data_IF_952612353030
#
_entry.id   IF_952612353030
#
_cell.length_a   1.000
_cell.length_b   1.000
_cell.length_c   1.000
_cell.angle_alpha   90.00
_cell.angle_beta   90.00
_cell.angle_gamma   90.00
#
_symmetry.space_group_name_H-M   'P 1'
#
loop_
_entity.id
_entity.type
_entity.pdbx_description
1 polymer ?
#
# COMPACT_ATOMS: atom_id res chain seq x y z
N UNK A 1 31.57 -86.85 5.77
CA UNK A 1 33.08 -85.49 5.48
C UNK A 1 32.44 -84.61 4.87
N UNK A 2 32.45 -83.47 5.36
CA UNK A 2 32.00 -82.59 4.57
C UNK A 2 30.89 -81.91 3.84
N UNK A 3 30.20 -81.59 3.47
CA UNK A 3 29.39 -80.24 2.31
C UNK A 3 28.51 -78.96 3.33
N UNK A 4 28.96 -78.19 3.37
CA UNK A 4 28.51 -76.36 3.31
C UNK A 4 27.56 -76.28 4.03
N UNK A 5 27.04 -75.10 4.62
CA UNK A 5 25.80 -74.77 5.25
C UNK A 5 25.61 -73.68 3.71
N UNK A 6 24.50 -73.54 3.85
CA UNK A 6 24.04 -72.16 3.37
C UNK A 6 22.65 -71.84 4.47
N UNK A 7 22.62 -70.49 5.03
CA UNK A 7 21.91 -69.81 5.48
C UNK A 7 21.35 -68.80 4.82
N UNK A 8 20.12 -68.56 4.35
CA UNK A 8 19.45 -67.31 3.60
C UNK A 8 18.87 -66.87 4.60
N UNK A 9 19.57 -65.37 5.16
CA UNK A 9 19.04 -64.60 5.81
C UNK A 9 17.63 -63.80 5.13
N UNK A 10 16.85 -63.90 5.46
CA UNK A 10 15.58 -62.62 4.84
C UNK A 10 15.41 -61.57 5.71
N UNK A 11 16.05 -60.69 4.94
CA UNK A 11 16.12 -59.50 5.61
C UNK A 11 14.46 -58.30 5.38
N UNK A 12 13.85 -59.13 6.24
CA UNK A 12 12.27 -57.77 6.16
C UNK A 12 12.82 -56.64 6.21
N UNK A 13 12.74 -56.11 4.99
CA UNK A 13 12.14 -54.23 5.36
C UNK A 13 11.13 -53.61 5.47
N UNK A 14 10.89 -53.38 6.63
CA UNK A 14 9.62 -52.55 6.82
C UNK A 14 9.38 -51.41 6.34
N UNK A 15 8.75 -50.87 5.21
CA UNK A 15 8.74 -49.86 4.56
C UNK A 15 7.54 -49.57 5.68
N UNK A 16 7.47 -48.25 6.68
CA UNK A 16 7.20 -47.51 7.58
C UNK A 16 6.65 -46.30 6.20
N UNK A 17 5.05 -46.73 5.65
CA UNK A 17 4.88 -45.51 4.71
C UNK A 17 4.34 -44.84 5.94
N UNK A 18 4.84 -43.51 6.07
CA UNK A 18 4.48 -42.25 6.91
C UNK A 18 3.54 -42.01 5.71
N UNK A 19 1.76 -42.06 6.19
CA UNK A 19 0.83 -41.42 5.28
C UNK A 19 1.31 -40.75 5.55
N UNK A 20 1.21 -39.88 4.11
CA UNK A 20 0.91 -38.26 4.32
C UNK A 20 -0.40 -37.86 4.88
N UNK A 21 -0.55 -37.48 6.06
CA UNK A 21 -1.94 -37.01 6.22
C UNK A 21 -2.05 -35.72 5.02
N UNK A 22 -3.32 -36.43 3.79
CA UNK A 22 -3.80 -34.91 3.11
C UNK A 22 -4.43 -34.24 4.09
N UNK A 23 -4.09 -33.09 4.56
CA UNK A 23 -4.94 -32.31 5.12
C UNK A 23 -5.93 -31.95 4.42
N UNK A 24 -7.31 -32.67 4.29
CA UNK A 24 -8.57 -32.39 3.44
C UNK A 24 -9.11 -30.93 3.50
N UNK A 25 -9.19 -29.69 2.56
CA UNK A 25 -9.72 -28.65 3.29
C UNK A 25 -11.12 -29.18 3.22
N UNK A 26 -11.72 -28.00 4.25
CA UNK A 26 -13.23 -28.31 4.63
C UNK A 26 -14.09 -27.30 4.75
N UNK A 27 -15.07 -27.29 3.96
CA UNK A 27 -16.25 -26.08 4.15
C UNK A 27 -16.68 -25.95 5.78
N UNK A 28 -16.52 -24.50 6.14
CA UNK A 28 -17.32 -23.54 6.94
C UNK A 28 -18.42 -23.41 6.42
N UNK A 29 -19.74 -23.15 7.56
CA UNK A 29 -20.99 -22.57 7.03
C UNK A 29 -20.94 -21.21 8.16
N UNK A 30 -21.90 -20.15 7.45
CA UNK A 30 -21.76 -18.76 8.30
C UNK A 30 -22.08 -18.94 9.92
N UNK A 31 -23.10 -20.17 10.30
CA UNK A 31 -22.98 -19.98 11.57
C UNK A 31 -21.60 -20.41 12.59
N UNK A 32 -21.24 -21.30 11.97
CA UNK A 32 -19.82 -21.48 12.72
C UNK A 32 -18.41 -20.70 12.48
N UNK A 33 -18.69 -19.66 11.54
CA UNK A 33 -18.12 -19.05 11.17
C UNK A 33 -18.12 -17.37 11.85
N UNK A 34 -19.50 -17.08 12.05
CA UNK A 34 -19.80 -16.09 13.17
C UNK A 34 -19.05 -16.29 14.78
N UNK A 35 -19.86 -17.65 14.58
CA UNK A 35 -19.28 -18.21 16.13
C UNK A 35 -17.25 -17.96 16.49
N UNK A 36 -16.52 -17.94 15.37
CA UNK A 36 -15.65 -18.00 15.83
C UNK A 36 -14.61 -16.63 15.25
N UNK A 37 -15.30 -15.53 14.91
CA UNK A 37 -15.31 -14.35 14.73
C UNK A 37 -13.85 -13.30 15.66
N UNK A 38 -14.20 -14.20 16.87
CA UNK A 38 -13.12 -13.82 17.95
C UNK A 38 -12.18 -14.69 18.36
N UNK A 39 -12.03 -15.93 17.73
CA UNK A 39 -11.66 -17.14 18.62
C UNK A 39 -10.22 -16.95 17.92
N UNK A 40 -9.25 -16.89 18.99
CA UNK A 40 -7.92 -17.09 18.65
C UNK A 40 -7.13 -17.91 17.75
N UNK A 41 -7.91 -19.08 17.84
CA UNK A 41 -7.34 -20.42 17.38
C UNK A 41 -7.91 -20.45 15.54
N UNK A 42 -8.65 -19.39 15.60
CA UNK A 42 -8.81 -19.42 14.01
C UNK A 42 -8.57 -18.31 13.71
N UNK A 43 -8.21 -17.89 12.05
CA UNK A 43 -7.96 -16.59 11.11
C UNK A 43 -8.51 -16.52 9.81
N UNK A 44 -9.68 -16.14 10.25
CA UNK A 44 -9.93 -15.74 9.05
C UNK A 44 -9.57 -14.63 8.01
N UNK A 45 -9.33 -15.23 6.94
CA UNK A 45 -8.25 -14.72 5.35
C UNK A 45 -9.14 -14.16 4.29
N UNK A 46 -9.02 -12.95 4.20
CA UNK A 46 -9.63 -12.16 2.84
C UNK A 46 -8.76 -12.40 1.81
N UNK A 47 -8.72 -13.28 0.58
CA UNK A 47 -7.87 -13.59 -0.50
C UNK A 47 -8.02 -12.85 -1.24
N UNK A 48 -8.94 -11.88 -1.54
CA UNK A 48 -9.51 -10.79 -2.45
C UNK A 48 -8.59 -10.15 -2.85
N UNK A 49 -8.37 -9.45 -3.83
CA UNK A 49 -7.50 -7.52 -4.16
C UNK A 49 -8.15 -6.89 -2.84
N UNK A 50 -7.05 -5.67 -3.00
CA UNK A 50 -7.55 -4.39 -1.97
C UNK A 50 -8.53 -3.81 -2.05
N UNK A 51 -9.04 -3.55 -3.17
CA UNK A 51 -10.03 -2.59 -3.26
C UNK A 51 -11.35 -3.17 -2.59
N UNK A 52 -11.62 -4.59 -2.85
CA UNK A 52 -12.22 -5.41 -2.42
C UNK A 52 -12.46 -5.50 -1.02
N UNK A 53 -10.99 -5.72 -0.15
CA UNK A 53 -11.03 -6.12 0.97
C UNK A 53 -11.08 -4.23 1.56
N UNK A 54 -10.43 -3.47 1.40
CA UNK A 54 -11.08 -1.99 1.55
C UNK A 54 -12.69 -1.39 1.50
N UNK A 55 -13.07 -1.93 0.65
CA UNK A 55 -14.79 -1.15 1.25
C UNK A 55 -15.10 -1.28 -0.51
N UNK A 56 -15.06 -1.67 -1.42
CA UNK A 56 -15.23 -1.67 -2.80
C UNK A 56 -16.32 -3.31 -3.04
N UNK A 57 -17.53 -3.14 -3.17
CA UNK A 57 -18.42 -4.76 -3.85
C UNK A 57 -17.76 -5.48 -4.67
N UNK A 58 -17.82 -7.00 -3.93
CA UNK A 58 -17.97 -7.89 -5.08
C UNK A 58 -18.49 -8.11 -5.95
N UNK A 59 -18.76 -8.41 -6.92
CA UNK A 59 -19.68 -8.90 -8.23
C UNK A 59 -20.76 -9.26 -7.28
N UNK A 60 -22.33 -9.18 -7.41
CA UNK A 60 -23.12 -9.43 -7.19
C UNK A 60 -23.26 -9.57 -5.44
N UNK A 61 -22.60 -8.35 -4.68
CA UNK A 61 -23.27 -8.46 -3.30
C UNK A 61 -23.72 -6.61 -2.96
N UNK A 62 -24.15 -6.81 -2.28
CA UNK A 62 -24.66 -5.38 -1.89
C UNK A 62 -23.80 -4.86 -0.93
N UNK A 63 -23.27 -5.39 -0.05
CA UNK A 63 -22.19 -4.48 0.76
C UNK A 63 -20.90 -4.73 0.53
N UNK A 64 -19.78 -3.91 1.03
CA UNK A 64 -18.63 -3.99 0.14
C UNK A 64 -17.97 -3.94 1.61
N UNK A 65 -16.53 -4.43 1.37
CA UNK A 65 -15.34 -4.74 2.37
C UNK A 65 -15.04 -6.23 2.52
N UNK A 66 -14.56 -6.34 3.95
CA UNK A 66 -14.31 -7.16 4.72
C UNK A 66 -14.81 -7.56 5.86
N UNK A 67 -15.12 -9.62 6.33
CA UNK A 67 -15.94 -9.77 7.20
C UNK A 67 -14.18 -9.10 8.42
N UNK A 68 -15.41 -9.13 9.51
CA UNK A 68 -15.00 -8.36 10.92
C UNK A 68 -13.35 -9.00 11.08
N UNK A 69 -12.28 -8.20 11.47
CA UNK A 69 -11.45 -8.80 12.22
C UNK A 69 -10.24 -10.15 11.00
N UNK A 70 -10.65 -10.14 9.61
CA UNK A 70 -10.61 -10.89 8.73
C UNK A 70 -9.14 -9.84 8.12
N UNK A 71 -7.66 -10.49 8.14
CA UNK A 71 -6.37 -10.64 7.60
C UNK A 71 -6.54 -10.59 6.51
N UNK A 72 -5.34 -10.00 5.46
CA UNK A 72 -5.22 -10.17 3.98
C UNK A 72 -4.27 -11.72 3.59
N UNK A 73 -4.40 -11.92 2.53
CA UNK A 73 -3.67 -12.42 2.48
C UNK A 73 -4.29 -13.09 0.98
N UNK A 74 -3.53 -11.74 -0.44
CA UNK A 74 -4.21 -12.04 -1.36
C UNK A 74 -3.71 -13.10 -2.17
N UNK A 75 -4.52 -14.13 -3.40
CA UNK A 75 -4.18 -14.76 -4.40
C UNK A 75 -3.26 -15.02 -4.68
N UNK A 76 -2.83 -13.52 -5.47
CA UNK A 76 -1.70 -13.24 -6.07
C UNK A 76 -0.76 -12.85 -5.70
N UNK A 77 -0.52 -12.79 -4.24
CA UNK A 77 0.66 -13.17 -3.14
C UNK A 77 1.53 -14.05 -3.58
N UNK A 78 0.62 -15.63 -3.88
CA UNK A 78 1.42 -16.94 -4.02
C UNK A 78 2.34 -16.76 -5.37
N UNK A 79 2.66 -15.87 -5.98
CA UNK A 79 3.35 -15.55 -7.35
C UNK A 79 4.16 -15.12 -6.66
N UNK A 80 4.06 -14.03 -5.70
CA UNK A 80 5.43 -13.01 -5.73
C UNK A 80 5.94 -13.18 -4.79
N UNK A 81 5.91 -14.21 -3.20
CA UNK A 81 6.70 -14.46 -2.49
C UNK A 81 7.74 -15.64 -2.64
N UNK A 82 8.49 -15.50 -2.21
CA UNK A 82 9.83 -16.49 -2.82
C UNK A 82 9.44 -17.96 -1.42
N UNK A 83 10.11 -18.66 -2.56
CA UNK A 83 10.15 -20.35 -1.66
C UNK A 83 10.22 -20.46 -0.17
N UNK A 84 11.60 -19.57 0.14
CA UNK A 84 12.22 -19.96 1.20
C UNK A 84 11.82 -18.74 1.82
N UNK A 85 10.73 -17.73 1.87
CA UNK A 85 10.54 -16.62 2.76
C UNK A 85 8.77 -16.93 3.40
N UNK A 86 7.81 -17.94 2.28
CA UNK A 86 6.66 -17.92 2.43
C UNK A 86 6.48 -18.77 4.12
N UNK A 87 7.02 -19.14 4.44
CA UNK A 87 6.87 -19.78 6.20
C UNK A 87 6.71 -18.62 6.94
N UNK A 88 7.80 -17.87 6.99
CA UNK A 88 8.26 -16.52 7.99
C UNK A 88 7.07 -15.88 6.84
N UNK A 89 6.85 -15.40 6.51
CA UNK A 89 6.10 -14.12 5.72
C UNK A 89 4.38 -14.22 6.32
N UNK A 90 4.06 -15.66 6.10
CA UNK A 90 2.54 -16.29 6.52
C UNK A 90 2.82 -16.04 8.33
N UNK A 91 3.62 -16.49 8.80
CA UNK A 91 3.60 -16.25 10.28
C UNK A 91 4.03 -15.13 10.93
N UNK A 92 4.29 -13.95 9.74
CA UNK A 92 3.87 -12.30 10.31
C UNK A 92 2.94 -11.87 10.57
N UNK A 93 2.27 -12.22 9.10
CA UNK A 93 0.81 -12.38 8.88
C UNK A 93 0.09 -12.80 10.08
N UNK A 94 0.60 -13.35 11.13
CA UNK A 94 0.14 -14.37 12.32
C UNK A 94 -0.55 -16.19 12.02
N UNK A 95 -0.47 -16.28 10.32
CA UNK A 95 -0.65 -17.56 9.87
C UNK A 95 -0.08 -18.45 10.26
N UNK A 96 -0.67 -19.96 10.81
CA UNK A 96 0.08 -20.84 11.43
C UNK A 96 -0.07 -22.13 11.55
N UNK A 97 0.26 -23.13 11.57
CA UNK A 97 -0.37 -25.03 11.19
C UNK A 97 -1.12 -25.09 12.67
N UNK A 98 -0.82 -24.23 13.79
CA UNK A 98 -1.50 -25.03 14.97
C UNK A 98 -3.06 -24.35 15.18
N UNK A 99 -3.20 -22.99 14.26
CA UNK A 99 -4.62 -22.87 14.22
C UNK A 99 -5.64 -23.08 12.91
N UNK A 100 -6.40 -23.06 12.91
CA UNK A 100 -7.59 -22.99 11.57
C UNK A 100 -7.68 -21.91 10.85
N UNK A 101 -7.22 -22.29 9.34
CA UNK A 101 -7.33 -21.06 8.63
C UNK A 101 -8.49 -20.96 7.75
N UNK A 102 -9.21 -19.86 7.50
CA UNK A 102 -10.49 -19.85 6.99
C UNK A 102 -10.16 -18.94 5.98
N UNK A 103 -10.29 -19.18 4.56
CA UNK A 103 -10.19 -18.23 3.71
C UNK A 103 -11.49 -18.31 2.65
N UNK A 104 -11.74 -17.13 2.20
CA UNK A 104 -12.86 -16.48 1.29
C UNK A 104 -12.46 -15.66 0.43
N UNK A 105 -12.87 -15.56 -0.36
CA UNK A 105 -13.08 -15.44 -1.88
C UNK A 105 -14.17 -15.12 -2.78
N UNK A 106 -14.18 -14.17 -3.63
CA UNK A 106 -15.70 -14.25 -4.64
C UNK A 106 -15.47 -15.00 -5.78
N UNK A 107 -14.44 -15.02 -5.96
CA UNK A 107 -13.45 -16.23 -7.42
C UNK A 107 -12.95 -17.53 -6.67
N UNK A 108 -14.72 -18.43 -7.01
CA UNK A 108 -13.77 -19.84 -6.57
C UNK A 108 -12.64 -20.48 -7.10
N UNK A 109 -12.83 -20.28 -8.28
CA UNK A 109 -11.07 -20.64 -8.50
C UNK A 109 -9.73 -20.12 -7.98
N UNK A 110 -9.61 -18.79 -7.42
CA UNK A 110 -8.73 -18.28 -6.51
C UNK A 110 -8.83 -18.83 -5.10
N UNK A 111 -10.21 -19.18 -4.60
CA UNK A 111 -10.26 -19.79 -2.65
C UNK A 111 -9.97 -21.34 -3.30
N UNK A 112 -10.22 -21.97 -4.42
CA UNK A 112 -9.81 -23.57 -4.23
C UNK A 112 -8.02 -23.16 -4.55
N UNK A 113 -7.46 -22.58 -5.51
CA UNK A 113 -6.13 -22.40 -5.47
C UNK A 113 -5.51 -22.00 -4.15
N UNK A 114 -5.45 -21.16 -3.60
CA UNK A 114 -4.91 -20.65 -2.24
C UNK A 114 -5.15 -21.69 -1.06
N UNK A 115 -6.24 -22.26 -0.66
CA UNK A 115 -6.56 -23.02 0.07
C UNK A 115 -5.70 -24.48 -0.19
N UNK A 116 -5.77 -24.85 -1.47
CA UNK A 116 -5.12 -26.05 -1.80
C UNK A 116 -3.36 -25.74 -1.51
N UNK A 117 -2.93 -24.33 -1.58
CA UNK A 117 -1.60 -24.46 -1.94
C UNK A 117 -1.21 -24.46 0.14
N UNK A 118 -2.20 -23.85 0.80
CA UNK A 118 -1.87 -23.80 2.10
C UNK A 118 -1.94 -25.00 2.93
N UNK A 119 -3.09 -25.90 2.17
CA UNK A 119 -3.54 -27.23 2.54
C UNK A 119 -2.14 -28.51 2.27
N UNK A 120 -1.42 -28.00 1.01
CA UNK A 120 -0.29 -29.02 0.97
C UNK A 120 1.12 -28.42 1.40
N UNK A 121 1.32 -27.17 2.21
CA UNK A 121 2.01 -26.90 3.09
C UNK A 121 1.71 -27.77 4.47
N UNK A 122 0.77 -28.56 4.95
CA UNK A 122 0.23 -28.83 5.97
C UNK A 122 -0.36 -27.94 7.31
N UNK A 123 -0.93 -27.00 6.83
CA UNK A 123 -1.89 -26.13 7.24
C UNK A 123 -3.14 -26.56 7.42
N UNK A 124 -4.07 -26.23 8.61
CA UNK A 124 -5.39 -26.74 8.94
C UNK A 124 -6.29 -25.43 8.10
N UNK A 125 -7.08 -26.05 6.79
CA UNK A 125 -6.80 -25.10 6.30
C UNK A 125 -8.89 -25.42 5.73
N UNK A 126 -9.58 -24.30 5.89
CA UNK A 126 -10.97 -24.05 5.53
C UNK A 126 -11.58 -23.30 4.70
N UNK A 127 -12.51 -23.27 4.05
CA UNK A 127 -13.21 -22.24 2.86
C UNK A 127 -14.19 -21.77 3.77
N UNK A 128 -14.53 -20.78 3.31
CA UNK A 128 -16.29 -20.03 3.41
C UNK A 128 -16.46 -19.50 1.88
N UNK A 129 -17.00 -21.02 1.48
CA UNK A 129 -18.04 -20.34 -0.04
C UNK A 129 -18.63 -19.59 -0.40
N UNK A 130 -19.42 -19.22 0.84
CA UNK A 130 -20.78 -18.46 0.89
C UNK A 130 -20.67 -16.82 0.90
N UNK A 131 -19.22 -16.25 0.82
CA UNK A 131 -19.11 -14.71 0.94
C UNK A 131 -20.34 -13.73 0.21
N UNK A 132 -20.74 -13.98 -0.66
CA UNK A 132 -21.36 -13.33 -1.31
C UNK A 132 -22.94 -13.17 -0.39
N UNK A 133 -23.75 -14.30 -0.44
CA UNK A 133 -24.21 -14.54 0.74
C UNK A 133 -24.58 -14.22 2.08
N UNK A 134 -23.55 -14.06 2.54
CA UNK A 134 -23.24 -13.42 3.78
C UNK A 134 -22.74 -11.55 3.99
N UNK A 135 -22.28 -11.06 2.84
CA UNK A 135 -22.36 -9.68 2.27
C UNK A 135 -23.68 -9.09 2.32
N UNK A 136 -24.56 -10.50 1.66
CA UNK A 136 -26.13 -9.44 1.39
C UNK A 136 -26.89 -9.59 2.31
N UNK A 137 -26.91 -10.46 3.88
CA UNK A 137 -27.57 -10.37 5.21
C UNK A 137 -26.72 -9.16 5.90
N UNK A 138 -27.65 -7.92 6.25
CA UNK A 138 -27.33 -6.79 6.58
C UNK A 138 -26.84 -7.13 8.23
N UNK A 139 -27.24 -8.18 8.93
CA UNK A 139 -26.91 -8.45 10.80
C UNK A 139 -25.30 -8.81 10.42
N UNK A 140 -24.93 -9.15 9.48
CA UNK A 140 -23.53 -9.91 8.80
C UNK A 140 -22.35 -9.07 9.49
N UNK A 141 -21.46 -8.96 10.35
CA UNK A 141 -20.39 -8.16 10.43
C UNK A 141 -19.36 -8.00 9.33
N UNK A 142 -19.24 -7.07 8.33
CA UNK A 142 -18.52 -6.25 7.57
C UNK A 142 -17.60 -5.45 8.72
N UNK A 143 -16.23 -4.83 7.70
CA UNK A 143 -15.18 -3.87 7.64
C UNK A 143 -15.23 -3.01 6.57
N UNK A 144 -15.01 -1.48 6.48
CA UNK A 144 -15.17 -0.97 5.68
C UNK A 144 -14.06 0.20 5.74
N UNK A 145 -13.57 0.82 5.09
CA UNK A 145 -12.29 1.52 5.43
C UNK A 145 -13.22 3.27 4.39
N UNK A 146 -13.38 3.94 5.39
CA UNK A 146 -14.29 5.47 5.20
C UNK A 146 -14.11 5.74 3.92
N UNK A 147 -13.14 5.98 3.68
CA UNK A 147 -12.42 6.58 2.12
C UNK A 147 -11.94 5.31 1.08
N UNK A 148 -12.29 4.34 1.31
CA UNK A 148 -11.62 3.07 0.19
C UNK A 148 -11.97 3.53 -1.27
N UNK A 149 -12.76 4.70 -1.73
CA UNK A 149 -12.90 5.02 -3.14
C UNK A 149 -11.63 5.91 -3.67
N UNK A 150 -10.76 6.25 -2.45
CA UNK A 150 -9.57 6.51 -2.90
C UNK A 150 -8.58 5.85 -3.28
N UNK A 151 -8.78 4.34 -3.16
CA UNK A 151 -7.41 3.71 -3.89
C UNK A 151 -8.57 2.76 -4.71
N UNK A 152 -8.30 3.05 -5.77
CA UNK A 152 -9.10 2.32 -6.91
C UNK A 152 -8.04 1.30 -7.74
N UNK A 153 -8.81 -0.12 -8.39
CA UNK A 153 -8.05 -0.89 -8.62
C UNK A 153 -7.90 -0.58 -10.63
N UNK A 154 -7.18 -1.51 -10.77
CA UNK A 154 -7.23 -1.46 -12.91
C UNK A 154 -8.78 -1.78 -13.24
N UNK A 155 -8.94 -2.67 -12.46
CA UNK A 155 -10.40 -3.04 -13.58
C UNK A 155 -11.43 -1.82 -13.37
N UNK A 156 -10.98 -0.92 -11.99
CA UNK A 156 -11.96 -0.08 -11.55
C UNK A 156 -12.07 1.00 -12.62
N UNK A 157 -10.66 1.65 -12.91
CA UNK A 157 -10.58 2.64 -14.05
C UNK A 157 -10.80 2.31 -15.55
N UNK A 158 -10.51 0.34 -15.33
CA UNK A 158 -10.90 0.39 -16.83
C UNK A 158 -12.35 0.64 -17.22
N UNK A 159 -13.28 -0.02 -16.07
CA UNK A 159 -14.86 -0.11 -16.43
C UNK A 159 -15.31 1.78 -16.66
N UNK A 160 -14.69 2.78 -15.73
CA UNK A 160 -15.23 4.05 -16.16
C UNK A 160 -14.57 4.40 -17.35
N UNK A 161 -13.63 4.25 -17.54
CA UNK A 161 -12.58 4.67 -19.05
C UNK A 161 -13.79 3.98 -20.44
N UNK A 162 -14.19 2.72 -20.32
CA UNK A 162 -14.74 2.07 -21.29
C UNK A 162 -16.20 2.37 -20.84
N UNK A 163 -16.90 3.42 -20.33
CA UNK A 163 -18.06 4.00 -19.88
C UNK A 163 -18.70 3.20 -19.31
N UNK A 164 -18.33 2.20 -18.29
CA UNK A 164 -19.27 1.55 -17.23
C UNK A 164 -18.97 2.01 -16.43
N UNK A 165 -20.68 1.77 -15.60
CA UNK A 165 -21.07 2.61 -14.08
C UNK A 165 -20.24 1.76 -13.27
N UNK A 166 -18.96 2.43 -12.99
CA UNK A 166 -17.76 2.05 -12.11
C UNK A 166 -18.64 2.39 -10.44
N UNK A 167 -18.69 1.48 -9.25
CA UNK A 167 -18.93 1.79 -7.73
C UNK A 167 -18.22 3.45 -7.63
N UNK A 168 -18.81 4.36 -6.77
CA UNK A 168 -18.16 5.08 -6.40
C UNK A 168 -17.83 6.51 -6.91
N UNK A 169 -18.09 6.24 -8.88
CA UNK A 169 -17.46 7.28 -9.79
C UNK A 169 -19.03 8.32 -9.88
N UNK A 170 -19.15 8.93 -9.16
CA UNK A 170 -20.09 9.33 -9.92
C UNK A 170 -20.45 11.17 -10.64
N UNK A 171 -19.25 11.33 -11.52
CA UNK A 171 -19.03 12.27 -12.20
C UNK A 171 -19.14 11.89 -13.54
N UNK A 172 -19.61 13.21 -14.65
CA UNK A 172 -19.63 12.80 -16.07
C UNK A 172 -17.76 12.18 -16.32
N UNK A 173 -17.95 11.17 -16.93
CA UNK A 173 -16.57 10.19 -17.58
C UNK A 173 -15.65 11.40 -18.25
N UNK A 174 -16.06 12.63 -19.16
CA UNK A 174 -15.53 13.84 -19.59
C UNK A 174 -14.78 14.40 -18.61
N UNK A 175 -15.14 14.28 -17.26
CA UNK A 175 -13.96 15.34 -15.90
C UNK A 175 -13.12 13.78 -15.47
N UNK A 176 -12.74 12.77 -15.92
CA UNK A 176 -11.64 11.77 -15.87
C UNK A 176 -10.35 12.40 -16.07
N UNK A 177 -9.71 12.72 -15.50
CA UNK A 177 -8.36 12.78 -16.10
C UNK A 177 -7.13 11.81 -15.73
N UNK A 178 -6.83 10.59 -16.10
CA UNK A 178 -5.83 10.00 -15.53
C UNK A 178 -4.08 10.60 -15.68
N UNK A 179 -3.65 10.41 -14.97
CA UNK A 179 -2.17 11.24 -15.24
C UNK A 179 -1.18 9.65 -14.54
N UNK A 180 -0.07 9.30 -15.33
CA UNK A 180 1.34 8.94 -14.62
C UNK A 180 2.06 10.36 -14.42
N UNK A 181 2.49 9.77 -13.10
CA UNK A 181 3.48 10.74 -12.50
C UNK A 181 4.73 10.95 -12.24
N UNK A 182 5.47 11.55 -12.67
CA UNK A 182 6.74 11.02 -12.85
C UNK A 182 7.75 12.18 -12.71
N UNK A 183 9.06 12.48 -12.15
CA UNK A 183 9.79 13.83 -12.02
C UNK A 183 10.08 14.41 -13.25
N UNK A 184 10.02 15.58 -13.76
CA UNK A 184 10.84 16.30 -14.11
C UNK A 184 9.78 16.35 -15.75
N UNK A 185 10.25 17.57 -16.69
CA UNK A 185 9.67 17.46 -18.08
C UNK A 185 9.57 16.01 -18.82
N UNK A 186 8.80 16.48 -19.67
CA UNK A 186 7.93 15.02 -20.41
C UNK A 186 9.16 14.93 -21.00
N UNK A 187 10.16 15.38 -21.71
CA UNK A 187 11.47 14.71 -22.38
C UNK A 187 12.10 13.42 -21.11
N UNK A 188 11.99 14.06 -19.83
CA UNK A 188 13.09 13.42 -18.94
C UNK A 188 12.13 12.19 -18.08
N UNK A 189 10.74 12.16 -18.54
CA UNK A 189 9.73 11.13 -17.80
C UNK A 189 9.29 9.74 -18.88
N UNK A 190 10.58 8.81 -18.21
CA UNK A 190 10.86 7.81 -18.73
C UNK A 190 9.75 6.88 -17.98
N UNK A 191 9.14 6.70 -17.24
CA UNK A 191 7.86 6.18 -16.69
C UNK A 191 6.75 6.38 -17.93
N UNK A 192 6.70 7.52 -18.46
CA UNK A 192 5.41 7.68 -19.54
C UNK A 192 5.80 7.54 -21.10
N UNK A 193 6.78 6.32 -21.22
CA UNK A 193 7.07 6.13 -22.52
C UNK A 193 6.47 5.19 -22.98
N UNK A 194 5.70 4.27 -22.01
CA UNK A 194 4.20 3.69 -21.73
C UNK A 194 3.95 3.79 -21.29
N UNK A 195 2.30 4.17 -21.18
CA UNK A 195 1.46 4.18 -20.11
C UNK A 195 0.16 4.13 -20.35
N UNK A 196 -0.73 3.98 -19.63
CA UNK A 196 -2.48 3.47 -19.78
C UNK A 196 -2.91 4.61 -21.30
N UNK A 197 -3.79 4.32 -22.11
CA UNK A 197 -4.06 4.87 -23.06
C UNK A 197 -5.01 6.14 -22.47
N UNK A 198 -4.94 6.97 -23.22
CA UNK A 198 -5.35 8.14 -22.68
C UNK A 198 -4.75 9.07 -21.46
N UNK A 199 -3.71 8.35 -20.72
CA UNK A 199 -3.13 9.30 -19.82
C UNK A 199 -2.41 10.21 -20.01
N UNK A 200 -2.18 11.57 -19.56
CA UNK A 200 -1.47 12.20 -19.30
C UNK A 200 -0.25 12.01 -18.66
N UNK A 201 1.07 12.95 -18.73
CA UNK A 201 1.92 13.32 -17.95
C UNK A 201 1.83 14.43 -16.72
N UNK A 202 1.81 14.18 -15.54
CA UNK A 202 2.43 14.94 -14.37
C UNK A 202 3.54 14.94 -14.06
N UNK A 203 4.03 16.32 -14.25
CA UNK A 203 5.47 16.84 -13.62
C UNK A 203 5.20 17.10 -12.26
N UNK A 204 5.85 16.19 -11.06
CA UNK A 204 6.09 16.93 -10.01
C UNK A 204 6.20 18.48 -9.68
N UNK A 205 6.69 19.05 -10.53
CA UNK A 205 8.12 20.19 -10.33
C UNK A 205 6.32 21.66 -10.55
N UNK A 206 5.60 21.08 -11.23
CA UNK A 206 4.51 21.85 -11.26
C UNK A 206 3.71 22.31 -9.41
N UNK A 207 3.83 21.27 -9.02
CA UNK A 207 3.60 21.46 -7.28
C UNK A 207 4.90 21.66 -6.53
N UNK A 208 5.95 21.31 -6.71
CA UNK A 208 6.79 21.56 -5.55
C UNK A 208 8.25 21.81 -6.39
N UNK A 209 9.08 22.75 -5.35
CA UNK A 209 10.26 23.60 -6.13
C UNK A 209 11.14 23.61 -5.18
N UNK A 210 12.90 23.66 -5.60
CA UNK A 210 13.70 23.96 -4.99
C UNK A 210 13.73 24.90 -4.08
N UNK A 211 14.74 25.58 -3.29
CA UNK A 211 15.68 24.68 -3.00
C UNK A 211 14.97 24.42 -1.72
N UNK A 212 13.98 24.13 -0.98
CA UNK A 212 13.39 23.50 0.24
C UNK A 212 12.45 22.14 -0.04
N UNK A 213 11.87 22.30 -1.66
CA UNK A 213 11.11 21.04 -2.46
C UNK A 213 9.94 20.79 -1.42
N UNK A 214 9.42 21.50 -0.84
CA UNK A 214 8.29 22.13 -0.15
C UNK A 214 6.85 22.54 -1.53
N UNK A 215 5.54 22.50 -1.47
CA UNK A 215 4.91 23.17 -2.27
C UNK A 215 4.90 23.95 -2.30
N UNK A 216 5.27 24.80 -3.55
CA UNK A 216 5.35 25.75 -4.13
C UNK A 216 4.12 26.86 -4.14
N UNK A 217 4.42 28.53 -4.52
CA UNK A 217 3.51 29.52 -4.17
C UNK A 217 2.01 28.71 -4.76
N UNK A 218 1.06 29.50 -3.80
CA UNK A 218 -0.40 28.81 -3.88
C UNK A 218 -0.62 29.19 -5.52
N UNK A 219 -0.63 30.27 -5.78
CA UNK A 219 -0.76 30.98 -7.03
C UNK A 219 0.02 30.58 -8.56
N UNK A 220 1.01 29.71 -8.27
CA UNK A 220 2.19 28.96 -9.04
C UNK A 220 1.61 27.96 -9.29
N UNK A 221 1.18 26.87 -8.28
CA UNK A 221 0.24 25.63 -8.51
C UNK A 221 -1.23 25.96 -9.10
N UNK A 222 -1.73 26.99 -8.47
CA UNK A 222 -2.97 27.09 -9.50
C UNK A 222 -2.86 27.23 -11.06
N UNK A 223 -1.77 27.92 -11.49
CA UNK A 223 -1.51 28.15 -12.36
C UNK A 223 -1.31 27.08 -13.24
N UNK A 224 -0.38 26.51 -13.02
CA UNK A 224 -0.20 24.87 -13.25
C UNK A 224 -1.11 23.42 -13.23
N UNK A 225 -2.27 23.82 -12.42
CA UNK A 225 -3.36 23.03 -12.48
C UNK A 225 -3.92 23.40 -13.52
N UNK A 226 -4.82 24.79 -13.59
CA UNK A 226 -5.51 25.32 -14.93
C UNK A 226 -4.52 25.05 -16.18
N UNK A 227 -3.09 24.89 -16.71
CA UNK A 227 -2.46 25.48 -17.71
C UNK A 227 -3.05 23.55 -18.13
N UNK A 228 -2.60 22.78 -17.28
CA UNK A 228 -2.93 21.56 -17.47
C UNK A 228 -4.14 21.11 -17.42
N UNK A 229 -5.13 21.88 -17.32
CA UNK A 229 -6.63 20.66 -17.51
C UNK A 229 -7.17 20.46 -16.37
N UNK A 230 -6.89 20.54 -14.81
CA UNK A 230 -7.39 20.61 -14.02
C UNK A 230 -7.79 21.77 -13.08
N UNK A 231 -9.49 21.27 -12.67
CA UNK A 231 -10.44 22.11 -11.98
C UNK A 231 -10.84 21.63 -10.29
N UNK A 232 -11.15 22.55 -9.49
CA UNK A 232 -11.46 21.29 -8.85
C UNK A 232 -12.59 20.39 -8.57
N UNK A 233 -13.34 20.18 -10.03
CA UNK A 233 -14.91 19.18 -10.23
C UNK A 233 -13.75 18.11 -10.90
N UNK A 234 -12.66 17.87 -11.40
CA UNK A 234 -11.93 17.15 -12.19
C UNK A 234 -11.98 15.84 -11.21
N UNK A 235 -12.00 14.68 -11.86
CA UNK A 235 -11.64 12.95 -11.16
C UNK A 235 -10.55 12.93 -11.82
N UNK A 236 -9.40 13.09 -10.30
CA UNK A 236 -8.04 12.85 -10.80
C UNK A 236 -7.17 11.80 -10.68
N UNK A 237 -7.35 10.29 -11.67
CA UNK A 237 -6.65 9.62 -11.18
C UNK A 237 -5.12 9.39 -11.39
N UNK A 238 -4.39 9.09 -10.36
CA UNK A 238 -2.88 9.20 -10.18
C UNK A 238 -2.22 7.72 -10.27
N UNK A 239 -1.34 7.06 -11.08
CA UNK A 239 -0.36 6.03 -10.69
C UNK A 239 1.40 6.80 -11.31
N UNK A 240 2.22 5.62 -11.02
CA UNK A 240 3.38 6.25 -10.73
C UNK A 240 4.25 4.92 -11.04
N UNK A 241 5.18 4.77 -11.53
CA UNK A 241 6.20 3.46 -11.54
C UNK A 241 6.59 3.31 -9.97
N UNK A 242 7.01 4.40 -9.36
CA UNK A 242 7.34 4.61 -7.59
C UNK A 242 6.44 5.36 -6.77
N UNK A 243 5.10 4.81 -6.25
CA UNK A 243 3.85 5.00 -5.62
C UNK A 243 4.31 6.59 -4.76
N UNK A 244 5.79 6.72 -4.22
CA UNK A 244 5.84 8.04 -3.96
C UNK A 244 5.21 9.01 -4.78
N UNK A 245 5.54 9.08 -6.13
CA UNK A 245 5.16 10.48 -6.84
C UNK A 245 3.76 10.67 -7.04
N UNK A 246 2.96 9.77 -6.78
CA UNK A 246 1.82 9.67 -7.33
C UNK A 246 0.84 9.88 -5.84
N UNK A 247 1.69 9.39 -4.76
CA UNK A 247 0.82 9.70 -3.38
C UNK A 247 1.11 11.33 -2.87
N UNK A 248 2.41 11.55 -3.14
CA UNK A 248 2.57 12.69 -3.39
C UNK A 248 2.15 14.25 -4.01
N UNK A 249 1.70 14.12 -5.49
CA UNK A 249 0.56 14.50 -5.99
C UNK A 249 -0.52 14.33 -5.32
N UNK A 250 -1.46 12.90 -5.00
CA UNK A 250 -2.26 13.22 -4.27
C UNK A 250 -2.57 14.21 -3.41
N UNK A 251 -1.58 14.18 -2.46
CA UNK A 251 -1.85 15.15 -0.59
C UNK A 251 -2.23 16.49 -1.82
N UNK A 252 -0.76 16.88 -2.08
CA UNK A 252 -0.69 18.33 -2.82
C UNK A 252 -2.32 18.66 -3.64
N UNK A 253 -2.97 17.77 -4.25
CA UNK A 253 -4.72 18.02 -5.09
C UNK A 253 -5.18 18.13 -3.51
N UNK A 254 -5.12 17.63 -3.00
CA UNK A 254 -6.26 17.03 -1.57
C UNK A 254 -5.88 18.50 -1.30
N UNK A 255 -4.61 19.09 -0.88
CA UNK A 255 -4.23 20.51 0.17
C UNK A 255 -4.88 21.48 -0.98
N UNK A 256 -4.66 21.31 -2.27
CA UNK A 256 -5.16 22.45 -3.27
C UNK A 256 -6.93 22.30 -3.24
N UNK A 257 -7.63 21.30 -3.23
CA UNK A 257 -8.62 21.18 -3.13
C UNK A 257 -9.27 20.48 -4.58
N UNK A 258 -8.85 19.83 -4.92
CA UNK A 258 -9.47 19.09 -5.69
C UNK A 258 -10.76 17.90 -5.11
N UNK A 259 -11.33 17.80 -5.35
CA UNK A 259 -12.54 16.94 -4.68
C UNK A 259 -12.52 15.75 -4.80
N UNK A 260 -12.23 15.31 -5.96
CA UNK A 260 -12.17 14.05 -6.19
C UNK A 260 -10.86 13.71 -7.17
N UNK A 261 -9.86 12.89 -6.01
CA UNK A 261 -8.47 12.29 -6.25
C UNK A 261 -8.32 10.97 -6.30
N UNK A 262 -8.14 10.50 -6.80
CA UNK A 262 -7.77 8.67 -6.77
C UNK A 262 -6.49 8.23 -6.69
N UNK A 263 -5.77 7.34 -6.27
CA UNK A 263 -5.29 6.24 -6.53
C UNK A 263 -4.96 5.28 -6.99
N UNK A 264 -4.41 4.92 -8.44
CA UNK A 264 -4.82 3.55 -8.62
C UNK A 264 -3.60 2.21 -8.00
N UNK A 265 -4.04 1.81 -7.04
CA UNK A 265 -3.34 0.71 -6.59
C UNK A 265 -3.23 -0.56 -7.52
N UNK A 266 -1.63 -0.83 -7.74
CA UNK A 266 -0.94 -1.65 -8.43
C UNK A 266 -0.22 -1.32 -9.94
N UNK A 267 -1.14 0.17 -9.97
CA UNK A 267 -0.39 1.29 -10.82
C UNK A 267 -0.40 0.58 -12.50
N UNK A 268 0.65 0.64 -13.23
CA UNK A 268 0.94 0.02 -14.95
C UNK A 268 1.14 -1.12 -14.75
N UNK A 269 1.96 -1.43 -13.92
CA UNK A 269 2.40 -2.94 -13.69
C UNK A 269 1.34 -3.82 -13.86
N UNK A 270 -0.13 -3.81 -12.93
CA UNK A 270 -1.11 -4.48 -12.74
C UNK A 270 -1.95 -4.54 -14.48
N UNK A 271 -2.40 -3.19 -14.43
CA UNK A 271 -2.94 -2.53 -15.62
C UNK A 271 -2.37 -3.95 -16.74
N UNK A 272 -1.10 -3.81 -16.94
CA UNK A 272 -0.63 -4.46 -17.99
C UNK A 272 -0.96 -6.07 -17.96
N UNK A 273 -0.66 -6.37 -16.94
CA UNK A 273 -1.25 -8.04 -16.58
C UNK A 273 -2.17 -8.31 -16.58
N UNK A 274 -3.57 -7.06 -16.73
CA UNK A 274 -4.10 -7.85 -16.73
C UNK A 274 -4.78 -7.34 -18.11
N UNK A 275 -3.95 -7.13 -19.46
CA UNK A 275 -3.78 -7.31 -20.30
C UNK A 275 -4.63 -5.59 -20.79
N UNK A 276 -4.86 -5.00 -20.19
CA UNK A 276 -5.58 -3.57 -20.67
C UNK A 276 -4.47 -2.63 -21.56
N UNK A 277 -5.40 -2.15 -22.40
CA UNK A 277 -4.73 -0.86 -23.36
C UNK A 277 -3.69 -0.15 -22.49
N UNK A 278 -2.21 -0.21 -23.21
CA UNK A 278 -1.53 0.97 -23.42
C UNK A 278 -1.15 1.84 -24.54
N UNK A 279 -0.54 2.95 -24.32
CA UNK A 279 0.10 3.81 -25.70
C UNK A 279 1.32 4.22 -25.34
N UNK A 280 2.00 4.74 -25.93
CA UNK A 280 3.45 5.47 -26.32
C UNK A 280 3.40 7.00 -27.05
N UNK A 281 1.77 7.21 -27.05
CA UNK A 281 1.79 8.43 -27.85
C UNK A 281 1.63 9.54 -26.30
N UNK A 282 2.13 10.60 -26.60
CA UNK A 282 2.26 11.72 -25.94
C UNK A 282 0.67 11.98 -25.80
N UNK A 283 0.19 12.26 -24.85
CA UNK A 283 -1.33 12.98 -24.70
C UNK A 283 -0.84 14.31 -23.71
N UNK A 284 -1.87 15.94 -24.64
CA UNK A 284 -1.30 17.01 -23.98
C UNK A 284 -2.74 16.99 -23.25
N UNK A 285 -2.77 17.68 -21.94
CA UNK A 285 -4.53 18.22 -21.44
C UNK A 285 -4.49 19.33 -22.04
N UNK A 286 -6.01 19.46 -22.38
CA UNK A 286 -6.45 21.00 -22.58
C UNK A 286 -6.23 22.13 -21.66
N UNK A 287 -6.07 23.16 -21.07
CA UNK A 287 -6.21 24.43 -20.34
C UNK A 287 -7.75 24.36 -19.91
N UNK A 288 -8.10 24.42 -18.66
CA UNK A 288 -9.23 25.14 -18.04
C UNK A 288 -9.40 26.42 -17.99
N UNK A 289 -10.82 27.49 -17.95
CA UNK A 289 -10.36 28.74 -17.35
C UNK A 289 -10.13 29.14 -16.42
N UNK A 290 -10.38 28.51 -15.50
CA UNK A 290 -9.99 28.83 -13.64
C UNK A 290 -10.05 27.33 -13.26
N UNK A 291 -9.47 27.41 -12.13
CA UNK A 291 -9.51 26.54 -10.73
C UNK A 291 -10.29 26.57 -10.29
N UNK A 292 -11.12 27.39 -10.09
CA UNK A 292 -12.62 27.69 -9.43
C UNK A 292 -13.04 27.64 -7.71
N UNK A 293 -11.78 27.20 -7.06
CA UNK A 293 -11.44 27.52 -5.70
C UNK A 293 -10.51 28.03 -5.21
N UNK A 294 -10.39 28.91 -4.24
CA UNK A 294 -8.83 29.49 -4.02
C UNK A 294 -7.54 28.70 -3.22
N UNK A 295 -7.04 28.30 -3.37
CA UNK A 295 -5.53 27.21 -3.15
C UNK A 295 -5.04 28.19 -2.43
N UNK A 296 -5.03 27.32 -0.80
CA UNK A 296 -5.20 26.07 -0.49
C UNK A 296 -6.60 26.18 -0.47
N UNK A 297 -7.42 24.78 -0.35
CA UNK A 297 -8.32 24.79 0.10
C UNK A 297 -8.71 23.73 1.44
N UNK A 298 -7.34 22.99 1.52
CA UNK A 298 -6.99 22.10 2.31
C UNK A 298 -5.50 22.56 3.34
N UNK A 299 -5.32 23.70 3.78
CA UNK A 299 -4.05 24.14 4.28
C UNK A 299 -3.47 23.18 5.89
N UNK A 300 -4.84 22.95 6.27
CA UNK A 300 -4.82 22.31 7.82
C UNK A 300 -4.04 20.48 7.31
N UNK A 301 -3.55 20.24 6.33
CA UNK A 301 -2.78 18.75 5.74
C UNK A 301 -1.86 18.95 5.53
N UNK A 302 -1.11 20.13 6.21
CA UNK A 302 0.47 20.80 5.78
C UNK A 302 1.42 21.05 7.04
N UNK A 303 2.24 20.77 7.71
CA UNK A 303 3.30 21.63 8.43
C UNK A 303 4.24 22.02 7.23
N UNK A 304 4.56 23.73 7.07
CA UNK A 304 5.48 23.84 5.88
C UNK A 304 7.19 23.95 6.51
N UNK A 305 6.78 24.06 8.03
CA UNK A 305 8.59 24.50 8.46
C UNK A 305 8.86 23.83 9.86
N UNK A 306 10.40 24.24 9.73
CA UNK A 306 10.77 23.29 11.46
C UNK A 306 10.20 24.11 11.95
N UNK A 307 9.87 25.58 12.23
CA UNK A 307 9.68 26.12 13.05
C UNK A 307 8.16 25.94 13.67
N UNK A 308 7.66 25.86 12.61
CA UNK A 308 5.78 25.13 13.09
C UNK A 308 5.80 23.94 13.26
N UNK A 309 6.74 23.04 13.10
CA UNK A 309 6.99 21.43 13.68
C UNK A 309 6.59 21.63 15.06
N UNK A 310 7.79 22.08 15.56
CA UNK A 310 8.02 22.51 16.90
C UNK A 310 6.82 23.27 17.96
N UNK A 311 6.45 24.36 17.27
CA UNK A 311 5.48 24.54 17.73
C UNK A 311 4.11 24.19 18.33
N UNK A 312 3.72 22.91 17.22
CA UNK A 312 2.87 22.02 16.72
C UNK A 312 3.26 21.07 18.32
N UNK A 313 4.19 20.54 17.86
CA UNK A 313 4.56 19.51 18.93
C UNK A 313 4.53 19.99 20.44
N UNK A 314 4.87 20.77 20.65
CA UNK A 314 4.65 22.05 22.17
C UNK A 314 2.98 22.07 22.25
N UNK A 315 2.27 22.83 21.46
CA UNK A 315 0.64 23.08 21.30
C UNK A 315 0.09 21.44 21.37
N UNK A 316 0.06 20.76 20.48
CA UNK A 316 -0.59 19.44 20.43
C UNK A 316 0.02 18.54 21.09
N UNK A 317 1.02 18.55 21.48
CA UNK A 317 1.78 16.81 21.33
C UNK A 317 2.06 16.26 20.19
N UNK A 318 2.18 17.03 19.04
CA UNK A 318 1.92 16.43 17.96
C UNK A 318 3.25 15.51 18.29
N UNK A 319 3.32 14.25 17.04
CA UNK A 319 4.43 13.15 17.18
C UNK A 319 4.83 13.54 15.79
N UNK A 320 6.47 13.80 15.34
CA UNK A 320 6.76 13.95 14.46
C UNK A 320 7.68 12.69 14.05
N UNK A 321 7.15 11.71 12.98
CA UNK A 321 7.03 10.63 12.59
C UNK A 321 7.98 10.39 10.99
N UNK A 322 9.14 10.05 11.21
CA UNK A 322 10.16 10.02 10.11
C UNK A 322 9.92 8.87 9.52
N UNK A 323 9.30 8.88 7.77
CA UNK A 323 9.78 7.67 6.96
C UNK A 323 10.55 8.18 6.14
N UNK A 324 11.79 7.60 6.86
CA UNK A 324 13.05 7.52 6.39
C UNK A 324 13.56 5.82 6.44
N UNK A 325 14.53 5.87 5.87
CA UNK A 325 15.29 4.65 6.31
C UNK A 325 16.28 4.70 7.29
N UNK A 326 16.52 3.56 7.82
CA UNK A 326 17.14 3.22 9.19
C UNK A 326 18.23 3.94 8.95
N UNK A 327 19.38 4.01 8.59
CA UNK A 327 20.28 4.10 8.27
C UNK A 327 20.30 5.63 8.03
N UNK A 328 19.05 6.71 7.36
CA UNK A 328 18.70 7.88 7.48
C UNK A 328 18.44 8.02 8.78
N UNK A 329 17.43 7.75 9.72
CA UNK A 329 17.12 8.24 10.77
C UNK A 329 18.46 8.11 11.89
N UNK A 330 19.21 7.33 11.49
CA UNK A 330 19.94 6.96 12.72
C UNK A 330 21.77 7.88 12.06
N UNK A 331 21.21 8.63 11.23
CA UNK A 331 22.09 10.23 10.84
C UNK A 331 23.49 9.40 10.30
N UNK A 332 23.35 7.99 9.77
CA UNK A 332 24.64 7.48 8.86
C UNK A 332 24.81 7.67 7.61
N UNK A 333 23.57 7.85 7.15
CA UNK A 333 23.63 8.77 5.89
C UNK A 333 22.51 9.92 5.76
N UNK A 334 22.75 10.88 4.64
CA UNK A 334 21.73 11.64 5.05
C UNK A 334 20.50 11.28 4.15
N UNK A 335 20.56 10.55 2.93
CA UNK A 335 20.12 9.82 2.03
C UNK A 335 20.07 10.08 0.30
N UNK A 336 20.08 11.78 0.23
CA UNK A 336 20.52 12.30 -0.83
C UNK A 336 21.75 13.34 -1.52
N UNK A 337 21.73 13.42 -2.17
CA UNK A 337 22.96 13.96 -2.76
C UNK A 337 23.54 15.29 -2.41
N UNK A 338 22.22 15.95 -2.67
CA UNK A 338 21.75 17.23 -2.75
C UNK A 338 21.63 17.77 -0.99
N UNK A 339 21.49 17.09 0.15
CA UNK A 339 21.19 17.32 1.47
C UNK A 339 22.36 16.68 2.33
N UNK A 340 23.52 17.64 2.78
CA UNK A 340 24.82 17.72 2.92
C UNK A 340 24.33 17.31 4.71
N UNK A 341 23.53 17.55 5.55
CA UNK A 341 23.04 17.56 6.98
C UNK A 341 22.61 15.87 7.11
N UNK A 342 23.02 15.23 7.98
CA UNK A 342 23.34 13.72 8.52
C UNK A 342 22.35 14.05 10.30
N UNK A 343 21.36 12.97 10.05
CA UNK A 343 21.15 12.82 11.77
C UNK A 343 19.06 12.65 11.08
N UNK A 344 18.69 13.49 12.63
CA UNK A 344 17.10 13.65 12.68
C UNK A 344 16.70 14.60 13.19
N UNK A 345 15.72 14.93 13.42
CA UNK A 345 14.56 16.15 13.99
C UNK A 345 14.78 15.77 15.77
N UNK A 346 15.24 15.97 16.53
CA UNK A 346 15.18 15.15 18.19
C UNK A 346 13.90 15.29 18.17
N UNK A 347 13.83 13.37 19.02
CA UNK A 347 12.29 13.21 19.41
C UNK A 347 11.43 12.87 18.27
N UNK A 348 11.94 12.73 16.91
CA UNK A 348 11.13 11.94 15.92
C UNK A 348 10.90 10.41 16.28
N UNK A 349 10.23 9.98 15.93
CA UNK A 349 9.76 8.67 16.13
C UNK A 349 10.06 7.51 14.48
N UNK A 350 10.71 6.65 14.52
CA UNK A 350 10.52 6.28 13.27
C UNK A 350 9.51 5.35 12.89
N UNK A 351 8.85 6.05 11.77
CA UNK A 351 7.82 5.51 11.12
C UNK A 351 7.39 4.10 10.43
N UNK A 352 9.14 3.45 10.33
CA UNK A 352 9.16 2.59 9.34
C UNK A 352 9.31 3.41 7.66
N UNK A 353 10.00 2.31 6.51
CA UNK A 353 9.96 3.15 5.38
C UNK A 353 10.89 1.72 4.69
N UNK A 354 11.79 1.50 4.65
CA UNK A 354 12.51 0.96 3.18
C UNK A 354 13.85 0.69 3.29
N UNK A 355 14.71 0.47 2.17
CA UNK A 355 15.87 0.25 2.28
C UNK A 355 16.80 1.83 2.28
N UNK A 356 16.21 2.39 1.95
CA UNK A 356 17.07 3.44 0.96
C UNK A 356 16.06 4.74 1.05
N UNK A 357 16.51 5.95 0.52
CA UNK A 357 15.51 7.22 0.11
C UNK A 357 14.81 7.09 -0.83
N UNK A 358 14.80 5.84 -1.82
CA UNK A 358 13.90 5.77 -3.09
C UNK A 358 12.77 5.05 -3.00
N UNK A 359 12.75 4.06 -1.74
CA UNK A 359 11.34 3.43 -1.46
C UNK A 359 11.21 3.63 -0.18
N UNK A 360 9.74 2.98 0.24
CA UNK A 360 9.18 2.21 1.31
C UNK A 360 8.46 1.37 1.28
N UNK A 361 9.80 0.11 0.99
CA UNK A 361 9.47 -1.20 0.68
C UNK A 361 8.47 -1.71 2.31
N UNK A 362 8.60 -1.79 3.16
CA UNK A 362 7.86 -2.07 4.42
C UNK A 362 5.88 -1.58 4.43
N UNK A 363 6.00 -0.74 3.37
CA UNK A 363 4.62 -0.30 3.34
C UNK A 363 3.88 -0.78 1.54
N UNK A 364 4.47 -1.85 1.05
CA UNK A 364 3.89 -2.52 -0.14
C UNK A 364 3.77 -4.12 0.17
N UNK A 365 3.09 -4.75 -0.13
CA UNK A 365 2.61 -6.02 -0.75
C UNK A 365 3.18 -6.62 -1.31
N UNK A 366 3.18 -8.14 -1.64
CA UNK A 366 4.60 -8.80 -2.44
C UNK A 366 4.06 -8.38 -4.35
N UNK A 367 3.04 -7.97 -4.30
CA UNK A 367 2.38 -7.73 -5.62
C UNK A 367 2.74 -5.89 -5.98
N UNK A 368 3.20 -5.66 -4.97
CA UNK A 368 3.77 -4.09 -4.84
C UNK A 368 2.02 -2.84 -5.09
N UNK A 369 1.28 -3.45 -4.42
CA UNK A 369 0.07 -2.74 -3.86
C UNK A 369 0.61 -2.25 -2.54
N UNK A 370 -0.61 -1.29 -1.88
CA UNK A 370 -0.28 -0.67 -0.57
C UNK A 370 -0.45 -1.57 0.22
N UNK A 371 0.54 -1.81 1.54
CA UNK A 371 0.23 -2.78 2.54
C UNK A 371 -1.02 -2.71 3.26
N UNK A 372 -1.49 -3.86 3.49
CA UNK A 372 -2.78 -3.69 4.29
C UNK A 372 -2.58 -2.51 5.45
N UNK A 373 -3.61 -1.29 5.77
CA UNK A 373 -3.67 -0.19 6.64
C UNK A 373 -3.32 -0.77 8.11
N UNK A 374 -3.98 -1.97 8.60
CA UNK A 374 -3.87 -2.54 10.29
C UNK A 374 -2.95 -3.20 10.38
N UNK A 375 -1.92 -3.47 9.38
CA UNK A 375 -0.61 -4.26 9.72
C UNK A 375 0.39 -2.86 10.22
N UNK A 376 0.45 -2.26 9.31
CA UNK A 376 1.30 -0.78 9.78
C UNK A 376 0.84 -0.12 10.88
N UNK A 377 -0.74 -0.10 11.15
CA UNK A 377 -0.88 0.29 12.55
C UNK A 377 -0.47 -0.66 13.89
N UNK A 378 -0.47 -2.04 13.79
CA UNK A 378 0.33 -2.61 14.38
C UNK A 378 1.75 -2.52 14.60
N UNK A 379 2.30 -2.33 13.71
CA UNK A 379 4.37 -2.17 13.63
C UNK A 379 4.10 -1.02 14.67
N UNK A 380 2.96 0.54 13.78
CA UNK A 380 3.37 1.85 14.30
C UNK A 380 2.58 1.56 16.06
N UNK A 381 2.06 0.68 16.51
CA UNK A 381 1.85 0.57 18.09
C UNK A 381 3.04 -0.27 18.87
N UNK A 382 3.86 -0.46 18.39
CA UNK A 382 5.53 -0.65 18.65
C UNK A 382 6.19 0.16 18.68
N UNK A 383 5.88 1.60 17.76
CA UNK A 383 6.63 2.47 18.11
C UNK A 383 5.78 3.88 19.32
N UNK A 384 4.38 3.23 19.93
CA UNK A 384 4.13 4.52 20.09
C UNK A 384 3.07 5.38 19.78
N UNK A 385 2.79 4.79 18.26
CA UNK A 385 1.98 6.01 17.64
C UNK A 385 0.61 4.82 17.41
N UNK A 386 -1.00 5.92 17.71
CA UNK A 386 -1.64 5.18 18.40
C UNK A 386 -2.37 5.82 17.53
N UNK A 387 -3.92 5.38 16.91
CA UNK A 387 -5.33 5.85 16.23
C UNK A 387 -5.59 6.95 17.51
N UNK A 388 -5.29 8.81 16.94
CA UNK A 388 -5.94 9.77 17.37
C UNK A 388 -5.19 10.73 18.38
N UNK A 389 -3.69 10.01 18.21
CA UNK A 389 -2.54 11.27 18.33
C UNK A 389 -2.75 11.79 17.07
N UNK A 390 -2.29 13.51 17.42
CA UNK A 390 -1.86 14.32 16.89
C UNK A 390 -0.53 13.94 15.45
N UNK A 391 -0.35 13.33 14.60
CA UNK A 391 0.91 12.99 13.92
C UNK A 391 1.31 14.26 12.74
N UNK A 392 2.67 14.27 12.41
CA UNK A 392 2.83 14.36 11.56
C UNK A 392 3.93 13.85 10.71
N UNK A 393 3.55 13.50 9.22
CA UNK A 393 4.57 12.18 8.64
C UNK A 393 5.31 13.25 7.93
N UNK A 394 6.74 12.96 7.58
CA UNK A 394 7.55 13.43 6.88
C UNK A 394 8.86 12.44 6.39
N UNK A 395 9.83 12.50 5.47
CA UNK A 395 10.88 12.66 5.11
C UNK A 395 12.23 13.33 4.99
N UNK A 396 12.67 13.36 3.95
CA UNK A 396 13.70 14.10 3.37
C UNK A 396 13.32 15.74 2.61
N UNK A 397 11.99 15.08 1.81
CA UNK A 397 11.82 16.52 1.26
C UNK A 397 10.00 16.04 0.84
N UNK A 398 9.41 15.20 1.70
CA UNK A 398 7.84 15.05 1.71
C UNK A 398 7.23 13.74 0.92
N UNK A 399 8.39 13.17 -0.24
CA UNK A 399 7.23 12.17 -0.94
C UNK A 399 7.09 10.84 -0.25
N UNK A 400 8.05 10.43 0.41
CA UNK A 400 7.74 8.89 1.43
C UNK A 400 6.72 9.14 2.27
N UNK A 401 6.54 10.67 2.85
CA UNK A 401 5.71 11.01 3.68
C UNK A 401 4.02 10.61 3.63
N UNK A 402 3.78 10.38 1.77
CA UNK A 402 2.66 11.06 1.10
C UNK A 402 1.84 9.50 1.69
N UNK A 403 2.40 8.12 1.66
CA UNK A 403 2.21 7.22 1.26
C UNK A 403 1.46 6.84 3.08
N UNK A 404 2.21 6.71 4.15
CA UNK A 404 1.54 6.85 5.45
C UNK A 404 0.40 7.50 5.53
N UNK A 405 0.67 8.88 5.27
CA UNK A 405 -0.96 9.85 5.36
C UNK A 405 -2.04 9.36 4.43
N UNK A 406 -1.16 9.12 3.31
CA UNK A 406 -3.11 8.31 2.67
C UNK A 406 -3.34 7.07 3.50
N UNK A 407 -2.10 6.64 4.08
CA UNK A 407 -3.04 5.17 4.51
C UNK A 407 -3.70 5.79 5.96
N UNK A 408 -3.29 6.40 6.28
CA UNK A 408 -4.22 7.20 7.64
C UNK A 408 -5.57 7.57 7.07
N UNK A 409 -5.46 8.30 6.09
CA UNK A 409 -6.89 9.23 5.69
C UNK A 409 -7.33 7.83 4.72
N UNK A 410 -6.99 6.91 4.22
CA UNK A 410 -8.09 5.99 3.88
C UNK A 410 -8.60 5.25 4.91
N UNK A 411 -8.28 4.76 5.60
CA UNK A 411 -8.94 4.50 7.11
C UNK A 411 -9.57 5.70 7.85
N UNK A 412 -9.42 6.94 7.65
CA UNK A 412 -10.38 7.84 8.52
C UNK A 412 -9.94 7.92 9.77
N UNK A 413 -8.43 8.72 9.50
CA UNK A 413 -7.88 9.29 11.05
C UNK A 413 -8.09 10.81 10.57
N UNK A 414 -8.17 11.13 11.71
CA UNK A 414 -8.18 12.69 11.55
C UNK A 414 -7.26 13.80 11.69
N UNK A 415 -6.41 13.54 12.68
CA UNK A 415 -5.26 14.12 13.44
C UNK A 415 -4.25 13.83 12.38
N UNK A 416 -3.85 13.72 11.31
CA UNK A 416 -2.25 13.71 10.09
C UNK A 416 -2.41 14.40 9.42
N UNK A 417 -1.77 14.95 9.28
CA UNK A 417 -0.94 16.14 8.47
C UNK A 417 0.95 15.75 7.88
N UNK A 418 1.27 16.40 6.64
CA UNK A 418 2.24 15.46 6.50
C UNK A 418 3.15 17.28 6.76
N UNK A 419 4.57 17.18 7.43
CA UNK A 419 5.45 18.02 7.91
C UNK A 419 6.66 17.93 6.68
N UNK A 420 5.89 19.28 5.38
CA UNK A 420 6.48 19.12 3.93
C UNK A 420 7.90 19.11 3.45
N UNK A 421 8.84 20.60 4.58
CA UNK A 421 9.81 20.82 4.85
C UNK A 421 10.73 19.51 5.31
N UNK A 422 10.44 18.90 5.93
CA UNK A 422 11.42 17.38 6.37
C UNK A 422 12.34 17.57 6.57
N UNK A 423 13.52 16.33 6.80
CA UNK A 423 15.04 16.79 7.04
C UNK A 423 15.70 17.95 6.37
N UNK A 424 15.27 17.89 5.19
CA UNK A 424 15.81 19.37 4.25
C UNK A 424 15.80 21.00 4.55
N UNK A 425 14.53 20.94 5.10
CA UNK A 425 14.45 22.03 5.99
C UNK A 425 14.98 22.14 7.29
N UNK A 426 14.70 21.35 7.94
CA UNK A 426 15.32 21.38 9.46
C UNK A 426 16.69 21.33 9.40
N UNK A 427 17.09 20.48 8.63
CA UNK A 427 18.62 20.69 8.72
C UNK A 427 19.23 21.90 8.26
N UNK A 428 18.69 22.76 7.35
CA UNK A 428 19.40 24.08 6.91
C UNK A 428 19.67 25.17 7.84
N UNK A 429 19.09 24.76 8.77
CA UNK A 429 19.45 25.52 9.91
C UNK A 429 19.57 25.08 11.37
N UNK A 430 21.14 25.36 11.41
CA UNK A 430 21.18 24.64 12.67
C UNK A 430 20.44 25.23 14.56
N UNK A 431 20.00 26.20 14.12
CA UNK A 431 19.22 26.38 15.59
C UNK A 431 18.16 25.33 16.09
N UNK A 432 17.69 24.37 14.87
CA UNK A 432 16.63 23.31 15.12
C UNK A 432 17.52 22.33 15.73
N UNK A 433 17.03 21.42 16.63
CA UNK A 433 17.67 20.07 17.38
C UNK A 433 17.90 19.11 16.87
N UNK A 434 18.85 18.53 16.52
CA UNK A 434 19.18 16.91 15.85
C UNK A 434 19.24 15.89 16.61
N UNK A 435 19.17 14.54 16.59
CA UNK A 435 20.03 13.93 16.78
C UNK A 435 20.31 12.33 15.97
N UNK A 436 20.90 12.10 16.68
CA UNK A 436 22.49 10.97 15.98
C UNK A 436 22.23 10.21 16.55
N UNK A 437 22.68 8.63 15.83
CA UNK A 437 22.10 7.80 16.28
C UNK A 437 20.89 7.04 16.69
N UNK A 438 20.56 5.99 17.27
CA UNK A 438 19.37 5.24 17.39
C UNK A 438 18.57 5.86 18.66
N UNK A 439 17.59 6.40 19.30
CA UNK A 439 17.23 7.07 20.35
C UNK A 439 17.39 5.67 21.31
N UNK A 440 17.70 6.15 22.36
CA UNK A 440 17.67 5.35 23.46
C UNK A 440 18.67 3.38 23.21
N UNK A 441 19.19 4.22 22.56
CA UNK A 441 20.40 2.43 21.92
C UNK A 441 19.28 1.44 21.07
N UNK A 442 17.82 2.09 20.66
CA UNK A 442 17.38 0.90 19.99
C UNK A 442 17.74 0.12 19.26
N UNK A 443 18.17 -1.51 18.50
CA UNK A 443 18.38 -2.07 17.43
C UNK A 443 16.76 -1.57 16.67
N UNK A 444 16.71 -1.77 14.82
CA UNK A 444 16.26 -1.59 13.71
C UNK A 444 14.71 -2.27 14.43
N UNK A 445 13.57 -1.92 14.18
CA UNK A 445 12.60 -2.51 14.52
C UNK A 445 12.14 -3.80 13.33
N UNK A 446 12.00 -4.68 13.45
CA UNK A 446 11.95 -5.65 11.92
C UNK A 446 10.01 -5.26 11.79
N UNK A 447 10.07 -4.48 10.19
CA UNK A 447 9.15 -4.16 9.71
C UNK A 447 8.19 -5.58 9.18
N UNK A 448 8.60 -7.14 9.54
CA UNK A 448 7.86 -7.87 9.50
C UNK A 448 7.32 -7.97 7.92
N UNK A 449 7.85 -8.18 6.87
CA UNK A 449 7.46 -7.51 5.75
C UNK A 449 8.53 -8.60 4.87
N UNK A 450 9.24 -9.55 4.46
CA UNK A 450 10.07 -10.15 3.97
C UNK A 450 9.35 -11.41 3.55
N UNK A 451 9.25 -11.02 1.86
CA UNK A 451 8.61 -11.78 1.16
C UNK A 451 9.42 -12.45 0.22
N UNK A 452 10.72 -11.83 0.48
CA UNK A 452 12.19 -12.34 -0.32
C UNK A 452 12.45 -11.60 -1.27
N UNK A 453 12.88 -12.12 -2.62
CA UNK A 453 13.45 -11.28 -3.85
C UNK A 453 12.44 -11.83 -4.55
N UNK A 454 11.35 -10.87 -5.22
CA UNK A 454 10.73 -10.97 -6.67
C UNK A 454 11.42 -11.13 -7.70
N UNK A 455 11.24 -11.92 -8.04
CA UNK A 455 11.56 -12.86 -9.38
C UNK A 455 10.58 -12.60 -10.69
N UNK A 456 11.11 -11.22 -10.87
CA UNK A 456 10.53 -10.37 -12.08
C UNK A 456 10.40 -11.71 -13.27
N UNK A 457 8.98 -12.12 -13.30
CA UNK A 457 8.53 -13.02 -14.68
C UNK A 457 9.42 -12.94 -15.70
N UNK A 458 10.41 -12.15 -16.17
CA UNK A 458 11.63 -12.00 -17.40
C UNK A 458 10.21 -12.19 -18.24
N UNK A 459 10.44 -11.20 -19.43
CA UNK A 459 9.51 -11.51 -20.41
C UNK A 459 9.87 -12.54 -21.34
N UNK A 460 8.15 -13.16 -20.94
CA UNK A 460 8.19 -14.29 -22.06
C UNK A 460 8.83 -14.29 -22.64
N UNK A 461 10.07 -15.67 -23.32
CA UNK A 461 10.68 -15.23 -24.42
C UNK A 461 9.95 -16.46 -24.93
N UNK A 462 8.67 -15.92 -25.88
CA UNK A 462 8.48 -15.89 -27.36
C UNK A 462 8.73 -15.23 -28.35
N UNK A 463 10.08 -15.86 -28.66
CA UNK A 463 9.99 -15.61 -30.14
C UNK A 463 9.41 -15.94 -31.00
#
# INVERSE_FOLDING_TARGET
>A
MKLWQKTTLTLAVGLAMTACDNQTVTTIDTAELLKNLDNPEYVIIDSRHDSLYNGFKSPNAIRGGHIMGAIQFSTTWLDNISADRFEAFAADKGISKDKTLVFYDDNLDDLERISAEFAAKGYKVRVFNEFINYANVESNPLQIFPNYAWSVSPQWLNAVMNGEKAESFNNDPSNLMVFEVSWGPLEKANSYAQHIAGAYHFDTDWVENAPVWNLSDPALIEQNLIKNGIDKDKTVVLYSDNQLAALRIFWALKWAGVQDVRYLNGGLYMWKDLGYPTETKVNIPQPVAAFGATIPQNPQYTISMPQQAIDEMKKYQLKLVSIRSWDEYTGKVSGYDYIPGKGEPQGAIWGFAGTDSSNVADYYDPDGTLRNPYEIFNLWQGQGIRRGDHLAFYCGTGWRAGVPWFITQLTGWTNTVIYDGGWNAWQMDSVFPVQKGAPNNISKPNPKNDFGKLHKAGASCKS
#
